data_IF_245257942611
#
_entry.id   IF_245257942611
#
_cell.length_a   1.000
_cell.length_b   1.000
_cell.length_c   1.000
_cell.angle_alpha   90.00
_cell.angle_beta   90.00
_cell.angle_gamma   90.00
#
_symmetry.space_group_name_H-M   'P 1'
#
loop_
_entity.id
_entity.type
_entity.pdbx_description
1 polymer ?
#
# COMPACT_ATOMS: atom_id res chain seq x y z
N UNK A 1 -52.21 7.00 -21.63
CA UNK A 1 -53.59 6.31 -21.38
C UNK A 1 -52.80 5.10 -20.06
N UNK A 2 -52.40 5.52 -18.87
CA UNK A 2 -53.61 5.59 -17.79
C UNK A 2 -53.85 3.91 -17.20
N UNK A 3 -53.48 3.47 -16.33
CA UNK A 3 -53.58 2.17 -15.69
C UNK A 3 -53.50 3.01 -13.83
N UNK A 4 -53.43 3.49 -12.70
CA UNK A 4 -55.06 3.34 -12.01
C UNK A 4 -55.36 2.34 -11.53
N UNK A 5 -54.86 1.92 -10.53
CA UNK A 5 -55.33 1.81 -9.02
C UNK A 5 -56.82 1.00 -9.22
N UNK A 6 -57.18 0.36 -8.59
CA UNK A 6 -57.72 0.61 -7.04
C UNK A 6 -58.31 -0.80 -6.45
N UNK A 7 -57.99 -1.10 -5.28
CA UNK A 7 -58.72 -1.48 -4.08
C UNK A 7 -58.97 -3.11 -4.08
N UNK A 8 -59.21 -3.35 -2.74
CA UNK A 8 -59.13 -3.60 -1.65
C UNK A 8 -58.15 -4.22 -0.49
N UNK A 9 -57.71 -4.19 0.60
CA UNK A 9 -58.27 -3.33 1.44
C UNK A 9 -58.34 -4.33 2.70
N UNK A 10 -57.91 -4.08 4.12
CA UNK A 10 -58.95 -4.15 5.40
C UNK A 10 -58.79 -5.48 6.40
N UNK A 11 -58.59 -5.85 6.97
CA UNK A 11 -58.28 -5.16 8.06
C UNK A 11 -57.22 -5.78 9.31
N UNK A 12 -56.12 -5.35 9.86
CA UNK A 12 -56.55 -4.64 11.39
C UNK A 12 -56.76 -5.62 12.78
N UNK A 13 -56.64 -5.42 13.61
CA UNK A 13 -56.60 -5.16 15.00
C UNK A 13 -55.45 -6.58 15.98
N UNK A 14 -54.70 -5.42 16.56
CA UNK A 14 -54.50 -5.02 18.42
C UNK A 14 -54.30 -6.20 18.77
N UNK A 15 -53.54 -6.22 20.06
CA UNK A 15 -53.33 -4.52 21.11
C UNK A 15 -52.44 -5.24 21.90
N UNK A 16 -51.10 -3.70 22.24
CA UNK A 16 -51.15 -3.43 23.42
C UNK A 16 -51.43 -3.91 24.36
N UNK A 17 -50.15 -3.02 25.50
CA UNK A 17 -50.67 -2.38 26.82
C UNK A 17 -49.11 -1.79 27.39
N UNK A 18 -48.55 -0.59 27.15
CA UNK A 18 -48.68 0.17 28.74
C UNK A 18 -47.83 -0.60 29.74
N UNK A 19 -47.13 0.39 30.61
CA UNK A 19 -47.02 2.28 30.47
C UNK A 19 -45.38 1.67 31.29
N UNK A 20 -45.01 3.23 32.22
CA UNK A 20 -45.31 4.41 32.62
C UNK A 20 -43.99 5.09 32.50
N UNK A 21 -43.11 6.28 32.51
CA UNK A 21 -43.70 7.26 33.09
C UNK A 21 -42.78 7.85 34.50
N UNK A 22 -42.06 8.36 34.45
CA UNK A 22 -41.84 9.30 35.57
C UNK A 22 -40.19 10.73 35.19
N UNK A 23 -40.95 11.64 35.27
CA UNK A 23 -40.62 13.01 34.90
C UNK A 23 -39.72 13.81 36.02
N UNK A 24 -38.96 14.22 36.23
CA UNK A 24 -37.95 15.10 36.74
C UNK A 24 -36.97 16.34 35.98
N UNK A 25 -37.44 17.84 36.03
CA UNK A 25 -36.68 19.00 36.14
C UNK A 25 -37.62 19.76 36.85
N UNK A 26 -37.04 20.91 36.89
CA UNK A 26 -35.99 21.64 36.58
C UNK A 26 -35.05 22.81 38.32
N UNK A 27 -34.33 23.47 37.96
CA UNK A 27 -33.79 24.51 38.81
C UNK A 27 -32.72 25.28 38.17
N UNK A 28 -32.79 26.83 37.76
CA UNK A 28 -31.65 27.72 37.37
C UNK A 28 -30.52 27.70 38.88
N UNK A 29 -29.86 28.71 38.03
CA UNK A 29 -29.18 29.72 38.80
C UNK A 29 -28.01 29.89 38.03
N UNK A 30 -28.60 31.66 37.26
CA UNK A 30 -27.26 32.89 36.69
C UNK A 30 -26.27 32.92 37.13
N UNK A 31 -25.11 33.32 36.60
CA UNK A 31 -24.26 33.76 37.05
C UNK A 31 -23.62 34.65 36.52
N UNK A 32 -23.72 36.16 35.90
CA UNK A 32 -22.71 36.68 34.39
C UNK A 32 -21.80 36.94 35.14
N UNK A 33 -20.72 36.82 35.19
CA UNK A 33 -19.41 38.07 35.56
C UNK A 33 -18.73 38.12 34.05
N UNK A 34 -18.76 39.14 33.19
CA UNK A 34 -18.01 39.63 32.59
C UNK A 34 -16.85 40.30 33.19
N UNK A 35 -15.20 39.97 32.58
CA UNK A 35 -14.20 40.73 32.82
C UNK A 35 -13.24 39.74 32.21
N UNK A 36 -13.19 39.72 30.93
CA UNK A 36 -12.13 40.59 29.57
C UNK A 36 -10.29 39.94 30.90
N UNK A 37 -9.76 39.37 30.11
CA UNK A 37 -8.35 38.86 29.54
C UNK A 37 -8.12 38.85 28.42
N UNK A 38 -7.46 39.83 27.39
CA UNK A 38 -7.24 39.52 26.09
C UNK A 38 -5.76 38.70 26.57
N UNK A 39 -5.47 37.24 25.60
CA UNK A 39 -4.19 37.30 25.36
C UNK A 39 -4.58 36.06 24.71
N UNK A 40 -4.49 36.42 23.35
CA UNK A 40 -3.67 36.25 22.42
C UNK A 40 -2.48 34.67 22.85
N UNK A 41 -3.12 33.59 22.46
CA UNK A 41 -2.82 32.76 21.84
C UNK A 41 -2.77 32.45 20.32
N UNK A 42 -1.78 33.31 20.05
CA UNK A 42 -1.24 33.01 18.89
C UNK A 42 -0.45 31.96 18.78
N UNK A 43 -1.24 31.05 17.95
CA UNK A 43 -0.18 29.64 18.13
C UNK A 43 0.72 30.28 17.00
N UNK A 44 2.17 30.08 17.42
CA UNK A 44 3.41 30.01 16.65
C UNK A 44 3.21 29.01 16.25
N UNK A 45 3.39 28.77 14.91
CA UNK A 45 3.53 27.70 14.28
C UNK A 45 4.88 26.89 14.32
N UNK A 46 4.74 25.89 14.68
CA UNK A 46 5.67 24.79 15.29
C UNK A 46 6.35 24.61 13.46
N UNK A 47 6.93 25.27 12.95
CA UNK A 47 8.24 26.07 12.30
C UNK A 47 9.61 25.37 12.65
N UNK A 48 9.40 23.94 13.43
CA UNK A 48 10.84 24.00 13.76
C UNK A 48 12.07 23.43 12.65
N UNK A 49 12.59 24.17 12.40
CA UNK A 49 13.51 24.17 11.46
C UNK A 49 13.75 22.70 10.90
N UNK A 50 12.78 22.63 10.06
CA UNK A 50 13.13 21.82 9.08
C UNK A 50 14.01 20.85 8.23
N UNK A 51 14.78 20.29 8.00
CA UNK A 51 15.77 20.29 7.33
C UNK A 51 15.23 19.54 5.97
N UNK A 52 15.23 19.98 4.89
CA UNK A 52 14.67 19.46 3.09
C UNK A 52 15.68 19.25 2.59
N UNK A 53 16.23 18.04 2.26
CA UNK A 53 16.84 17.61 1.16
C UNK A 53 17.28 18.33 -0.03
N UNK A 54 15.87 19.46 -0.71
CA UNK A 54 15.76 19.43 -2.00
C UNK A 54 16.06 21.41 -1.37
N UNK A 55 16.98 22.20 -2.46
CA UNK A 55 17.13 23.30 -2.27
C UNK A 55 15.83 23.86 -2.66
N UNK A 56 15.59 25.15 -2.22
CA UNK A 56 14.30 26.33 -2.23
C UNK A 56 14.40 26.81 -3.79
N UNK A 57 13.02 26.83 -4.26
CA UNK A 57 12.86 27.12 -5.78
C UNK A 57 13.86 28.02 -6.22
N UNK A 58 14.34 27.88 -7.24
CA UNK A 58 15.57 28.73 -7.82
C UNK A 58 15.13 30.02 -8.67
N UNK A 59 15.44 31.38 -8.09
CA UNK A 59 15.68 32.33 -8.55
C UNK A 59 15.44 32.36 -9.99
N UNK A 60 14.07 32.55 -10.75
CA UNK A 60 13.85 33.18 -12.23
C UNK A 60 13.18 34.64 -12.08
N UNK A 61 13.98 35.19 -13.41
CA UNK A 61 13.73 36.62 -13.59
C UNK A 61 13.26 36.65 -15.01
N UNK A 62 11.82 37.09 -15.37
CA UNK A 62 11.05 37.54 -16.41
C UNK A 62 10.54 38.82 -16.55
N UNK A 63 9.50 39.26 -17.24
CA UNK A 63 9.23 40.40 -17.37
C UNK A 63 8.76 41.13 -16.13
N UNK A 64 8.47 42.16 -16.07
CA UNK A 64 7.94 43.14 -14.76
C UNK A 64 6.76 42.29 -14.42
N UNK A 65 5.53 42.49 -15.03
CA UNK A 65 4.22 41.82 -14.80
C UNK A 65 4.55 40.09 -14.50
N UNK A 66 5.27 39.29 -14.85
CA UNK A 66 5.64 38.21 -14.27
C UNK A 66 6.35 37.46 -13.52
N UNK A 67 6.96 38.85 -12.82
CA UNK A 67 7.76 39.08 -11.71
C UNK A 67 7.00 38.93 -10.40
N UNK A 68 6.06 40.12 -10.52
CA UNK A 68 4.20 40.04 -9.50
C UNK A 68 4.21 39.17 -9.07
N UNK A 69 3.68 38.48 -10.20
CA UNK A 69 3.09 36.96 -10.40
C UNK A 69 4.32 35.93 -10.02
N UNK A 70 4.97 35.59 -9.61
CA UNK A 70 5.95 34.93 -9.55
C UNK A 70 6.24 35.28 -8.02
N UNK A 71 6.60 36.53 -7.15
CA UNK A 71 6.62 36.74 -6.08
C UNK A 71 5.16 36.08 -5.63
N UNK A 72 3.87 36.38 -6.07
CA UNK A 72 3.06 36.30 -5.31
C UNK A 72 2.81 34.67 -4.96
N UNK A 73 3.44 33.76 -6.25
CA UNK A 73 3.40 32.52 -6.25
C UNK A 73 4.26 32.18 -4.79
N UNK A 74 5.42 32.68 -4.93
CA UNK A 74 6.61 32.37 -3.68
C UNK A 74 5.69 32.15 -2.48
N UNK A 75 5.04 33.26 -2.42
CA UNK A 75 4.30 34.09 -1.09
C UNK A 75 3.62 32.74 -0.98
N UNK A 76 2.13 31.99 -1.78
CA UNK A 76 1.25 31.00 -1.84
C UNK A 76 1.93 29.88 -1.54
N UNK A 77 2.98 29.41 -1.69
CA UNK A 77 3.99 28.13 -1.31
C UNK A 77 4.13 28.36 -0.43
N UNK A 78 5.12 29.42 0.71
CA UNK A 78 5.05 29.52 1.98
C UNK A 78 4.33 29.57 2.92
N UNK A 79 2.79 30.47 2.48
CA UNK A 79 1.68 30.34 3.18
C UNK A 79 1.30 29.19 3.13
N UNK A 80 1.60 27.79 2.43
CA UNK A 80 0.81 26.52 1.95
C UNK A 80 -0.36 26.41 1.45
N UNK A 81 -0.41 27.47 0.41
CA UNK A 81 -1.99 28.09 -0.44
C UNK A 81 -1.54 27.19 -1.41
N UNK A 82 -1.62 26.09 -2.03
CA UNK A 82 -1.12 25.37 -2.99
C UNK A 82 -1.79 25.43 -4.52
N UNK A 83 -3.48 25.84 -3.76
CA UNK A 83 -4.28 25.66 -5.00
C UNK A 83 -3.71 27.34 -5.42
N UNK A 84 -3.79 28.33 -4.97
CA UNK A 84 -3.77 29.50 -5.65
C UNK A 84 -2.27 29.03 -6.37
N UNK A 85 -1.07 28.86 -5.57
CA UNK A 85 -0.02 29.10 -6.31
C UNK A 85 -0.09 28.22 -7.64
N UNK A 86 -0.81 26.99 -7.78
CA UNK A 86 -0.80 26.00 -9.01
C UNK A 86 -1.34 27.05 -10.51
N UNK A 87 -2.37 27.76 -9.80
CA UNK A 87 -3.07 29.07 -10.98
C UNK A 87 -2.14 29.68 -11.18
N UNK A 88 -1.68 30.24 -10.76
CA UNK A 88 -0.51 31.06 -10.71
C UNK A 88 0.82 31.00 -11.76
N UNK A 89 1.20 29.60 -11.60
CA UNK A 89 1.98 29.28 -12.44
C UNK A 89 2.07 28.67 -13.74
N UNK A 90 0.34 28.01 -13.83
CA UNK A 90 -0.17 27.92 -15.09
C UNK A 90 -0.17 28.93 -15.56
N UNK A 91 -0.67 30.42 -15.23
CA UNK A 91 -0.61 31.57 -16.17
C UNK A 91 0.57 31.82 -16.33
N UNK A 92 2.01 31.74 -15.88
CA UNK A 92 3.07 32.12 -15.84
C UNK A 92 3.42 31.05 -17.32
N UNK A 93 3.46 29.89 -17.06
CA UNK A 93 3.87 29.33 -17.53
C UNK A 93 3.18 29.40 -19.36
N UNK A 94 2.08 29.86 -19.50
CA UNK A 94 1.37 30.56 -20.53
C UNK A 94 1.78 31.50 -21.26
N UNK A 95 1.52 32.33 -20.53
CA UNK A 95 2.22 33.90 -21.25
C UNK A 95 3.90 34.18 -21.32
N UNK A 96 4.93 33.11 -21.25
CA UNK A 96 6.14 33.04 -21.23
C UNK A 96 6.45 32.52 -22.51
N UNK A 97 5.32 31.60 -23.71
CA UNK A 97 5.78 31.57 -24.63
C UNK A 97 6.92 31.30 -25.80
N UNK A 98 7.52 30.07 -25.25
CA UNK A 98 8.47 29.15 -26.38
C UNK A 98 9.49 29.80 -25.36
N UNK A 99 9.84 29.58 -24.00
CA UNK A 99 10.88 30.25 -22.98
C UNK A 99 12.16 29.12 -23.58
N UNK A 100 13.53 29.82 -23.59
CA UNK A 100 14.44 29.22 -23.32
C UNK A 100 14.46 28.03 -22.28
N UNK A 101 15.36 26.38 -22.89
CA UNK A 101 15.36 25.16 -21.97
C UNK A 101 15.55 25.43 -20.88
N UNK A 102 16.80 26.37 -20.48
CA UNK A 102 17.12 26.73 -18.79
C UNK A 102 15.84 27.40 -17.91
N UNK A 103 14.64 28.20 -18.61
CA UNK A 103 13.64 29.04 -18.10
C UNK A 103 12.37 27.62 -18.11
N UNK A 104 12.39 26.82 -19.16
CA UNK A 104 11.65 26.01 -19.00
C UNK A 104 11.33 25.20 -17.77
N UNK A 105 12.83 24.75 -17.96
CA UNK A 105 12.81 24.00 -16.56
C UNK A 105 12.52 23.88 -15.68
N UNK A 106 12.87 25.28 -15.05
CA UNK A 106 12.74 25.92 -13.89
C UNK A 106 11.09 26.44 -13.54
N UNK A 107 10.48 26.51 -14.29
CA UNK A 107 9.10 26.68 -14.71
C UNK A 107 8.02 25.56 -14.29
N UNK A 108 8.74 24.07 -14.82
CA UNK A 108 8.43 22.78 -14.71
C UNK A 108 8.65 22.80 -13.36
N UNK A 109 9.55 22.93 -12.23
CA UNK A 109 9.79 22.43 -11.55
C UNK A 109 9.21 23.51 -10.64
N UNK A 110 8.61 24.80 -10.88
CA UNK A 110 7.34 25.04 -10.07
C UNK A 110 6.27 24.68 -10.24
N UNK A 111 6.07 24.47 -11.27
CA UNK A 111 4.81 23.47 -11.72
C UNK A 111 4.43 22.54 -11.00
N UNK A 112 5.50 21.43 -10.25
CA UNK A 112 5.53 20.24 -9.96
C UNK A 112 5.40 20.67 -8.26
N UNK A 113 6.42 21.47 -7.84
CA UNK A 113 6.44 22.07 -6.42
C UNK A 113 4.64 22.21 -5.87
N UNK A 114 4.06 23.11 -6.91
CA UNK A 114 2.51 23.82 -6.84
C UNK A 114 1.98 22.18 -6.85
N UNK A 115 1.61 21.48 -7.82
CA UNK A 115 1.11 20.17 -8.15
C UNK A 115 0.95 18.95 -6.38
N UNK A 116 2.76 19.02 -6.27
CA UNK A 116 2.78 17.72 -5.22
C UNK A 116 1.88 18.44 -3.98
N UNK A 117 2.65 19.97 -3.94
CA UNK A 117 1.27 20.79 -2.66
C UNK A 117 0.10 20.38 -3.04
N UNK A 118 -0.92 20.83 -4.17
CA UNK A 118 -2.16 20.24 -3.98
C UNK A 118 -2.51 19.01 -3.78
N UNK A 119 -1.72 18.07 -3.99
CA UNK A 119 -1.50 16.51 -3.39
C UNK A 119 -1.81 15.89 -1.90
N UNK A 120 -0.63 16.99 -1.34
CA UNK A 120 -0.09 16.95 -0.38
C UNK A 120 -1.45 17.27 1.11
N UNK A 121 -2.29 18.36 0.49
CA UNK A 121 -2.66 19.47 1.28
C UNK A 121 -4.17 18.49 1.59
N UNK A 122 -4.75 17.75 0.10
CA UNK A 122 -5.63 16.52 -0.47
C UNK A 122 -5.18 15.34 0.88
N UNK A 123 -4.68 14.63 0.54
CA UNK A 123 -3.97 13.55 1.43
C UNK A 123 -4.03 13.50 3.01
N UNK A 124 -3.40 15.11 3.20
CA UNK A 124 -3.11 15.05 4.68
C UNK A 124 -4.41 15.38 5.40
N UNK A 125 -5.41 15.81 4.37
CA UNK A 125 -6.83 16.33 5.20
C UNK A 125 -7.41 14.23 5.36
N UNK A 126 -7.10 13.50 4.69
CA UNK A 126 -7.49 12.47 4.90
C UNK A 126 -6.72 11.70 6.25
N UNK A 127 -5.27 11.81 6.40
CA UNK A 127 -4.66 11.06 7.16
C UNK A 127 -4.68 11.69 8.52
N UNK A 128 -4.81 13.18 8.38
CA UNK A 128 -5.46 13.93 9.73
C UNK A 128 -7.07 13.06 10.21
N UNK A 129 -7.49 12.43 9.49
CA UNK A 129 -9.10 11.47 10.16
C UNK A 129 -8.63 10.50 10.23
N UNK A 130 -7.06 9.90 10.13
CA UNK A 130 -7.18 8.25 10.16
C UNK A 130 -7.50 7.54 9.26
N UNK A 131 -7.82 8.21 8.08
CA UNK A 131 -8.61 7.34 6.65
C UNK A 131 -7.25 7.29 6.01
N UNK A 132 -6.34 6.78 6.10
CA UNK A 132 -4.79 6.47 5.64
C UNK A 132 -5.35 5.97 4.45
N UNK A 133 -6.02 4.40 4.05
CA UNK A 133 -6.45 4.01 2.96
C UNK A 133 -6.68 5.42 1.78
N UNK A 134 -7.85 6.19 1.90
CA UNK A 134 -8.03 7.47 1.07
C UNK A 134 -6.95 8.06 0.91
N UNK A 135 -6.03 8.35 2.00
CA UNK A 135 -5.10 9.33 1.75
C UNK A 135 -4.16 8.85 0.98
N UNK A 136 -3.92 7.44 1.13
CA UNK A 136 -2.94 7.21 0.26
C UNK A 136 -3.19 6.75 -1.34
N UNK A 137 -4.52 6.61 -1.22
CA UNK A 137 -5.00 6.34 -2.78
C UNK A 137 -5.12 7.80 -3.40
N UNK A 138 -5.38 9.18 -2.80
CA UNK A 138 -5.24 9.84 -3.65
C UNK A 138 -3.69 10.11 -3.87
N UNK A 139 -2.56 9.95 -2.91
CA UNK A 139 -1.19 10.21 -3.67
C UNK A 139 -1.32 8.74 -4.71
N UNK A 140 -1.03 8.08 -4.90
CA UNK A 140 -1.16 7.11 -5.88
C UNK A 140 -1.74 7.20 -7.35
N UNK A 141 -2.80 7.92 -6.93
CA UNK A 141 -3.74 8.13 -8.25
C UNK A 141 -2.87 9.30 -8.71
N UNK A 142 -2.54 10.36 -8.35
CA UNK A 142 -1.84 11.46 -8.97
C UNK A 142 -0.20 10.67 -9.08
N UNK A 143 0.43 10.36 -8.55
CA UNK A 143 1.71 9.94 -8.74
C UNK A 143 2.22 7.87 -8.06
N UNK A 144 1.79 7.32 -8.80
CA UNK A 144 1.98 5.99 -8.46
C UNK A 144 3.31 5.29 -8.48
N UNK A 145 4.17 5.73 -9.35
CA UNK A 145 5.48 5.71 -8.73
C UNK A 145 6.24 6.52 -7.90
N UNK A 146 6.28 7.41 -7.62
CA UNK A 146 6.53 7.87 -6.34
C UNK A 146 7.74 8.96 -6.85
N UNK A 147 7.84 8.89 -8.49
CA UNK A 147 8.85 9.77 -9.00
C UNK A 147 7.90 11.41 -10.00
N UNK A 148 6.92 11.35 -9.67
CA UNK A 148 6.35 12.59 -10.54
C UNK A 148 6.86 13.68 -9.97
N UNK A 149 7.02 14.43 -8.23
CA UNK A 149 7.27 14.70 -8.06
C UNK A 149 8.73 15.26 -7.25
N UNK A 150 9.74 14.33 -7.94
CA UNK A 150 11.60 14.49 -7.53
C UNK A 150 12.09 15.63 -7.57
N UNK A 151 12.62 16.12 -6.71
CA UNK A 151 13.64 17.37 -6.55
C UNK A 151 12.46 18.72 -6.17
N UNK A 152 11.57 18.43 -5.93
CA UNK A 152 10.35 19.49 -5.29
C UNK A 152 10.25 19.19 -3.56
N UNK A 153 10.37 20.46 -3.01
CA UNK A 153 10.20 20.32 -1.33
C UNK A 153 8.80 19.81 -1.04
N UNK A 154 8.23 20.32 -1.90
CA UNK A 154 6.90 19.63 -1.05
C UNK A 154 6.79 17.99 -1.66
N UNK A 155 7.79 17.99 -2.44
CA UNK A 155 7.75 16.51 -2.92
C UNK A 155 7.97 15.68 -1.90
N UNK A 156 9.06 16.11 -1.32
CA UNK A 156 9.89 15.36 -0.10
C UNK A 156 8.45 14.85 0.83
N UNK A 157 7.86 16.14 1.31
CA UNK A 157 6.79 15.84 2.21
C UNK A 157 5.40 15.05 1.57
N UNK A 158 5.30 14.96 0.80
CA UNK A 158 4.23 13.96 0.03
C UNK A 158 5.15 12.27 0.08
N UNK A 159 6.60 12.52 -0.01
CA UNK A 159 7.17 10.68 0.00
C UNK A 159 6.79 10.59 1.36
N UNK A 160 7.63 11.48 2.30
CA UNK A 160 7.38 11.13 3.66
C UNK A 160 6.06 10.30 4.11
N UNK A 161 4.87 11.51 3.78
CA UNK A 161 3.49 11.50 4.33
C UNK A 161 3.18 9.19 3.25
N UNK A 162 3.46 9.47 1.61
CA UNK A 162 3.49 8.16 1.22
C UNK A 162 3.84 6.98 2.61
N UNK A 163 5.18 7.18 2.78
CA UNK A 163 6.01 6.05 3.32
C UNK A 163 5.17 5.70 4.77
N UNK A 164 4.75 6.93 5.61
CA UNK A 164 4.02 6.33 6.75
C UNK A 164 2.70 5.81 6.55
N UNK A 165 1.84 6.69 5.43
CA UNK A 165 1.09 5.47 5.33
C UNK A 165 0.75 3.94 4.57
N UNK A 166 2.06 3.86 4.55
CA UNK A 166 2.43 2.72 3.52
C UNK A 166 2.86 1.63 4.63
N UNK A 167 3.76 2.37 5.59
CA UNK A 167 3.40 1.74 6.99
C UNK A 167 2.52 1.21 8.15
N UNK A 168 1.93 2.00 8.01
CA UNK A 168 0.39 1.89 8.84
C UNK A 168 -0.75 1.46 8.32
N UNK A 169 -0.81 1.31 7.11
CA UNK A 169 -2.09 0.49 6.24
C UNK A 169 -1.19 -1.18 5.89
N UNK A 170 -0.11 -1.24 6.05
CA UNK A 170 0.65 -2.55 4.89
C UNK A 170 1.61 -3.13 6.14
N UNK A 171 1.47 -4.09 6.17
CA UNK A 171 2.98 -5.32 6.26
C UNK A 171 3.41 -5.52 5.26
N UNK A 172 4.72 -5.09 4.87
CA UNK A 172 5.47 -5.91 3.83
C UNK A 172 6.65 -6.75 4.04
N UNK A 173 6.21 -7.96 4.13
CA UNK A 173 6.69 -9.69 4.10
C UNK A 173 8.50 -9.47 4.22
N UNK A 174 8.94 -8.85 2.79
CA UNK A 174 10.10 -8.49 2.27
C UNK A 174 10.91 -7.43 3.65
N UNK A 175 10.62 -6.72 4.11
CA UNK A 175 11.21 -5.51 4.86
C UNK A 175 11.19 -6.18 6.63
N UNK A 176 10.08 -7.10 6.19
CA UNK A 176 9.91 -7.81 7.81
C UNK A 176 11.32 -8.64 7.30
N UNK A 177 11.38 -9.35 6.90
CA UNK A 177 12.21 -10.36 6.60
C UNK A 177 13.46 -9.85 6.81
N UNK A 178 13.85 -8.91 6.35
CA UNK A 178 15.32 -8.33 6.45
C UNK A 178 15.57 -7.26 7.56
N UNK A 179 14.63 -6.63 8.31
CA UNK A 179 14.80 -6.26 9.81
C UNK A 179 15.67 -6.75 10.28
N UNK A 180 15.82 -8.36 10.35
CA UNK A 180 16.54 -9.54 11.01
C UNK A 180 17.73 -9.76 10.45
N UNK A 181 17.89 -9.30 9.26
CA UNK A 181 19.42 -9.73 9.15
C UNK A 181 20.43 -8.93 9.83
N UNK A 182 20.18 -8.02 10.42
CA UNK A 182 21.04 -6.56 10.99
C UNK A 182 21.34 -6.55 12.43
N UNK A 183 20.45 -7.11 12.68
CA UNK A 183 20.28 -7.30 14.71
C UNK A 183 21.14 -8.64 14.90
N UNK A 184 21.94 -9.32 14.02
CA UNK A 184 23.29 -9.59 14.21
C UNK A 184 24.73 -8.92 14.08
N UNK A 185 24.84 -8.33 15.30
CA UNK A 185 26.27 -7.97 15.44
C UNK A 185 27.37 -8.64 15.40
N UNK A 186 28.16 -8.31 14.24
CA UNK A 186 29.68 -8.94 14.52
C UNK A 186 30.02 -10.17 15.36
N UNK A 187 30.25 -11.33 14.00
CA UNK A 187 31.32 -11.69 14.78
C UNK A 187 32.86 -12.02 13.74
N UNK A 188 33.91 -11.52 14.44
CA UNK A 188 34.67 -11.40 13.54
C UNK A 188 35.17 -12.92 12.67
N UNK A 189 36.19 -12.77 11.43
CA UNK A 189 36.46 -13.87 11.06
C UNK A 189 36.76 -15.15 11.52
N UNK A 190 35.97 -15.87 10.41
CA UNK A 190 36.66 -17.49 10.60
C UNK A 190 35.90 -17.63 9.18
N UNK A 191 37.12 -17.55 8.10
CA UNK A 191 37.42 -18.55 6.88
C UNK A 191 37.99 -19.44 7.15
N UNK A 192 36.88 -20.64 6.62
CA UNK A 192 36.92 -21.96 6.54
C UNK A 192 36.07 -22.79 7.12
N UNK A 193 35.04 -24.22 6.41
CA UNK A 193 35.02 -25.09 6.57
C UNK A 193 33.65 -25.27 7.91
N UNK A 194 32.38 -25.46 6.33
CA UNK A 194 31.32 -26.28 6.67
C UNK A 194 29.96 -25.63 7.52
N UNK A 195 29.85 -24.73 7.52
CA UNK A 195 28.07 -23.65 7.85
C UNK A 195 27.26 -23.94 6.36
N UNK A 196 26.50 -25.29 7.08
CA UNK A 196 25.45 -24.72 6.37
C UNK A 196 24.16 -23.62 6.59
N UNK A 197 24.20 -22.48 5.78
CA UNK A 197 23.91 -21.63 5.98
C UNK A 197 22.53 -21.85 5.93
N UNK A 198 21.27 -21.69 6.39
CA UNK A 198 19.84 -22.23 6.30
C UNK A 198 19.40 -21.20 4.73
N UNK A 199 20.06 -21.28 3.45
CA UNK A 199 18.92 -21.36 2.65
C UNK A 199 17.42 -22.19 2.70
N UNK A 200 16.78 -21.08 2.71
CA UNK A 200 15.26 -21.61 2.82
C UNK A 200 15.12 -22.92 2.06
N UNK A 201 15.08 -23.94 3.02
CA UNK A 201 14.87 -25.60 2.80
C UNK A 201 13.40 -26.02 1.64
N UNK A 202 14.04 -25.88 0.37
CA UNK A 202 13.23 -25.78 -0.61
C UNK A 202 12.49 -26.74 -1.03
N UNK A 203 11.79 -27.28 -0.33
CA UNK A 203 11.35 -29.21 -1.54
C UNK A 203 10.73 -28.52 -2.58
N UNK A 204 11.01 -28.89 -3.52
CA UNK A 204 10.40 -29.45 -5.22
C UNK A 204 11.27 -28.51 -6.09
N UNK A 205 12.45 -28.32 -5.73
CA UNK A 205 13.19 -28.37 -7.49
C UNK A 205 13.56 -27.01 -8.01
N UNK A 206 12.39 -26.29 -7.47
CA UNK A 206 12.99 -24.25 -7.95
C UNK A 206 14.32 -23.59 -7.74
N UNK A 207 14.55 -23.05 -8.78
CA UNK A 207 15.67 -22.50 -8.91
C UNK A 207 14.76 -20.85 -8.88
N UNK A 208 15.45 -20.02 -7.57
CA UNK A 208 15.07 -18.32 -7.16
C UNK A 208 16.50 -17.91 -7.60
N UNK A 209 16.27 -16.35 -8.58
CA UNK A 209 16.90 -15.57 -9.04
C UNK A 209 16.34 -14.26 -8.50
N UNK A 210 17.52 -13.52 -8.47
CA UNK A 210 17.04 -11.93 -8.34
C UNK A 210 16.73 -11.42 -10.13
N UNK A 211 16.23 -11.11 -9.93
CA UNK A 211 15.28 -9.74 -11.50
C UNK A 211 16.35 -8.64 -10.84
N UNK A 212 16.63 -8.18 -11.63
CA UNK A 212 17.09 -6.35 -11.89
C UNK A 212 16.42 -5.28 -12.68
N UNK A 213 15.99 -4.20 -12.46
CA UNK A 213 15.70 -3.49 -13.16
C UNK A 213 15.42 -3.05 -14.04
N UNK A 214 17.06 -3.21 -14.74
CA UNK A 214 17.43 -3.44 -16.19
C UNK A 214 16.97 -3.95 -16.87
N UNK A 215 16.73 -5.73 -16.53
CA UNK A 215 15.81 -6.60 -17.08
C UNK A 215 14.47 -5.84 -18.09
N UNK A 216 13.55 -5.12 -17.08
CA UNK A 216 12.48 -4.86 -16.96
C UNK A 216 11.51 -5.55 -16.28
N UNK A 217 12.06 -6.11 -15.56
CA UNK A 217 11.42 -7.20 -14.47
C UNK A 217 11.33 -7.02 -13.33
N UNK A 218 11.41 -5.76 -12.68
CA UNK A 218 11.42 -5.18 -11.40
C UNK A 218 10.12 -4.05 -11.64
N UNK A 219 9.02 -4.63 -10.54
CA UNK A 219 8.18 -3.64 -10.69
C UNK A 219 7.75 -2.26 -9.22
N UNK A 220 8.81 -2.78 -8.56
CA UNK A 220 8.90 -2.07 -7.37
C UNK A 220 10.07 -2.01 -7.03
N UNK A 221 11.04 -0.96 -6.03
CA UNK A 221 12.36 -1.05 -5.54
C UNK A 221 13.55 -1.54 -6.56
N UNK A 222 14.23 -2.26 -6.10
CA UNK A 222 15.17 -3.16 -6.67
C UNK A 222 15.56 -4.26 -7.04
N UNK A 223 14.77 -5.21 -6.82
CA UNK A 223 14.73 -6.78 -6.99
C UNK A 223 13.45 -7.06 -7.20
N UNK A 224 12.99 -8.17 -8.13
CA UNK A 224 11.76 -8.87 -8.17
C UNK A 224 12.68 -10.12 -7.81
N UNK A 225 11.50 -11.26 -7.31
CA UNK A 225 12.01 -12.89 -7.44
C UNK A 225 11.85 -13.26 -8.64
N UNK A 226 12.57 -14.17 -9.32
CA UNK A 226 12.89 -14.67 -10.37
C UNK A 226 12.35 -16.41 -9.94
N UNK A 227 11.10 -17.18 -10.36
CA UNK A 227 11.17 -17.91 -9.81
C UNK A 227 10.52 -19.05 -10.99
N UNK A 228 12.18 -19.70 -11.66
CA UNK A 228 11.60 -21.13 -12.23
C UNK A 228 10.95 -22.42 -11.98
N UNK A 229 10.24 -22.97 -12.73
CA UNK A 229 9.66 -24.16 -12.31
C UNK A 229 10.50 -24.98 -12.68
N UNK A 230 10.53 -26.72 -11.95
CA UNK A 230 11.96 -27.01 -12.47
C UNK A 230 10.84 -28.51 -12.42
N UNK A 231 10.21 -28.90 -11.82
CA UNK A 231 9.05 -29.77 -12.25
C UNK A 231 7.34 -29.68 -12.50
N UNK A 232 6.91 -31.30 -12.59
CA UNK A 232 5.29 -30.96 -12.47
C UNK A 232 4.36 -30.40 -11.68
N UNK A 233 5.48 -30.05 -10.53
CA UNK A 233 4.80 -29.10 -9.43
C UNK A 233 5.84 -28.36 -8.61
N UNK A 234 5.85 -27.07 -8.90
CA UNK A 234 6.58 -26.57 -8.12
C UNK A 234 6.15 -25.59 -7.13
N UNK A 235 6.94 -25.26 -5.80
CA UNK A 235 6.39 -23.99 -5.18
C UNK A 235 7.73 -23.17 -4.82
N UNK A 236 6.95 -21.96 -4.16
CA UNK A 236 7.65 -20.99 -3.53
C UNK A 236 7.20 -20.99 -2.07
N UNK A 237 7.75 -20.58 -1.04
CA UNK A 237 7.48 -20.13 -0.20
C UNK A 237 7.84 -18.85 0.72
N UNK A 238 6.75 -18.12 1.09
CA UNK A 238 7.50 -16.70 1.67
C UNK A 238 6.84 -16.19 2.86
N UNK A 239 7.75 -14.98 3.41
CA UNK A 239 7.29 -14.65 4.68
C UNK A 239 7.61 -15.66 5.56
N UNK A 240 7.99 -17.00 6.05
CA UNK A 240 8.13 -17.27 6.90
C UNK A 240 8.93 -17.04 8.41
N UNK A 241 9.92 -16.48 8.13
CA UNK A 241 10.59 -15.68 9.25
C UNK A 241 9.27 -14.53 9.96
N UNK A 242 8.66 -14.06 8.78
CA UNK A 242 7.32 -13.17 8.98
C UNK A 242 6.66 -12.96 9.97
N UNK A 243 5.80 -14.27 9.18
CA UNK A 243 4.64 -15.22 9.98
C UNK A 243 5.33 -15.76 11.14
N UNK A 244 6.29 -16.18 11.47
CA UNK A 244 6.96 -17.20 12.44
C UNK A 244 6.80 -16.35 13.69
N UNK A 245 7.85 -14.83 13.68
CA UNK A 245 7.71 -13.72 14.75
C UNK A 245 6.23 -13.30 14.44
N UNK A 246 5.00 -12.71 13.54
CA UNK A 246 3.88 -12.06 13.89
C UNK A 246 3.06 -13.56 15.02
N UNK A 247 3.47 -14.29 15.11
CA UNK A 247 3.36 -15.54 15.95
C UNK A 247 3.85 -15.53 17.13
N UNK A 248 5.08 -15.46 17.22
CA UNK A 248 5.76 -14.24 18.66
C UNK A 248 5.57 -13.03 19.50
N UNK A 249 4.92 -12.35 18.38
CA UNK A 249 4.73 -11.13 18.88
C UNK A 249 3.54 -10.86 18.98
N UNK A 250 2.41 -11.96 19.18
CA UNK A 250 0.99 -12.05 18.95
C UNK A 250 0.31 -11.32 18.24
N UNK A 251 0.72 -11.19 16.86
CA UNK A 251 0.25 -10.26 15.94
C UNK A 251 -0.31 -11.27 14.92
N UNK A 252 -2.09 -10.90 14.49
CA UNK A 252 -2.92 -11.92 13.90
C UNK A 252 -3.38 -11.17 12.58
N UNK A 253 -3.16 -12.28 11.93
CA UNK A 253 -3.74 -12.40 10.81
C UNK A 253 -5.17 -11.98 10.46
N UNK A 254 -5.76 -12.01 11.43
CA UNK A 254 -7.46 -11.46 11.22
C UNK A 254 -7.07 -10.02 11.34
N UNK A 255 -6.18 -8.89 11.38
CA UNK A 255 -6.05 -7.50 11.60
C UNK A 255 -6.05 -7.19 10.28
N UNK A 256 -5.55 -8.17 9.15
CA UNK A 256 -5.53 -8.18 7.71
C UNK A 256 -7.05 -7.99 6.95
N UNK A 257 -6.82 -7.58 5.88
CA UNK A 257 -7.83 -7.58 5.20
C UNK A 257 -7.61 -8.08 3.82
N UNK A 258 -6.51 -7.85 3.55
CA UNK A 258 -6.76 -8.36 2.10
C UNK A 258 -4.66 -8.67 1.73
N UNK A 259 -4.77 -9.52 1.26
CA UNK A 259 -2.61 -10.16 0.61
C UNK A 259 -3.09 -9.06 -1.19
N UNK A 260 -2.41 -7.93 -1.06
CA UNK A 260 -1.64 -8.01 -2.19
C UNK A 260 -0.46 -8.55 -2.61
N UNK A 261 -0.25 -8.93 -4.00
CA UNK A 261 0.85 -10.02 -4.89
C UNK A 261 1.19 -8.95 -6.20
N UNK A 262 1.96 -8.75 -6.27
CA UNK A 262 2.35 -8.74 -7.47
C UNK A 262 3.33 -9.60 -8.68
N UNK A 263 2.22 -10.19 -9.55
CA UNK A 263 2.96 -11.47 -10.29
C UNK A 263 3.20 -11.14 -11.98
N UNK A 264 3.84 -11.39 -12.24
CA UNK A 264 4.22 -11.67 -14.28
C UNK A 264 4.88 -13.47 -14.27
N UNK A 265 4.53 -13.11 -15.71
CA UNK A 265 4.49 -14.67 -15.93
C UNK A 265 5.23 -14.53 -17.46
N UNK A 266 6.21 -14.99 -17.70
CA UNK A 266 6.97 -15.09 -19.34
C UNK A 266 6.12 -15.48 -19.94
N UNK A 267 5.45 -16.82 -20.07
CA UNK A 267 4.73 -17.51 -21.08
C UNK A 267 3.59 -17.66 -20.50
N UNK A 268 1.99 -16.45 -21.07
CA UNK A 268 1.32 -16.55 -20.12
C UNK A 268 0.54 -17.60 -21.20
N UNK A 269 0.45 -18.00 -22.68
CA UNK A 269 0.11 -19.05 -23.52
C UNK A 269 -0.10 -20.18 -22.75
N UNK A 270 1.01 -20.65 -21.63
CA UNK A 270 0.96 -21.57 -21.08
C UNK A 270 -0.81 -21.67 -19.54
N UNK A 271 -1.59 -20.49 -19.73
CA UNK A 271 -2.40 -19.99 -19.01
C UNK A 271 -2.03 -20.74 -17.43
N UNK A 272 -0.98 -20.34 -17.32
CA UNK A 272 -0.52 -20.36 -15.66
C UNK A 272 -1.28 -20.10 -14.56
N UNK A 273 -1.75 -21.48 -13.65
CA UNK A 273 -2.16 -21.26 -12.90
C UNK A 273 -1.47 -21.08 -11.32
N UNK A 274 -1.42 -20.38 -10.18
CA UNK A 274 -1.02 -20.01 -9.35
C UNK A 274 -1.83 -20.32 -7.93
N UNK A 275 -1.95 -21.55 -7.03
CA UNK A 275 -2.58 -21.86 -6.36
C UNK A 275 -1.93 -20.66 -4.74
N UNK A 276 -2.70 -19.82 -4.34
CA UNK A 276 -1.77 -19.07 -3.36
C UNK A 276 -2.15 -19.40 -1.72
N UNK A 277 -2.15 -19.69 -1.20
CA UNK A 277 -1.92 -20.81 0.08
C UNK A 277 -1.05 -20.30 1.31
N UNK A 278 -2.12 -19.70 2.07
CA UNK A 278 -1.70 -19.48 3.91
C UNK A 278 -1.87 -21.19 4.33
N UNK A 279 -0.73 -21.53 4.83
CA UNK A 279 -0.16 -22.80 5.25
C UNK A 279 -0.17 -22.84 6.92
N UNK A 280 -0.88 -24.06 7.38
CA UNK A 280 -0.57 -23.97 8.80
C UNK A 280 0.34 -25.02 9.07
N UNK A 281 0.85 -25.64 8.52
CA UNK A 281 2.50 -26.80 8.50
C UNK A 281 3.42 -26.58 7.77
N UNK A 282 4.26 -25.76 8.20
CA UNK A 282 5.70 -25.17 7.82
C UNK A 282 6.38 -26.19 6.77
N UNK A 283 6.17 -27.80 7.58
CA UNK A 283 6.64 -29.09 6.98
C UNK A 283 6.20 -29.40 6.06
N UNK A 284 7.59 -30.35 5.09
CA UNK A 284 7.35 -30.81 3.50
C UNK A 284 5.66 -31.35 2.89
N UNK A 285 5.58 -30.54 1.74
CA UNK A 285 4.24 -30.94 0.80
C UNK A 285 4.47 -32.42 1.17
N UNK A 286 3.56 -33.31 0.88
CA UNK A 286 2.80 -34.18 0.87
C UNK A 286 2.57 -34.39 -0.87
N UNK A 287 4.02 -34.81 -1.70
CA UNK A 287 3.35 -34.80 -3.15
C UNK A 287 2.14 -36.08 -3.16
N UNK A 288 1.69 -36.02 -3.96
CA UNK A 288 0.26 -37.00 -3.82
C UNK A 288 1.39 -38.41 -5.19
N UNK A 289 1.14 -39.90 -4.16
CA UNK A 289 1.95 -41.04 -4.40
C UNK A 289 0.68 -41.26 -5.34
N UNK A 290 0.83 -40.87 -6.91
CA UNK A 290 -0.28 -41.10 -8.01
C UNK A 290 -0.46 -40.07 -8.69
N UNK A 291 0.46 -40.27 -10.47
CA UNK A 291 -0.21 -39.42 -11.41
C UNK A 291 -1.47 -39.25 -11.79
N UNK A 292 -1.52 -37.74 -11.82
CA UNK A 292 -3.12 -37.54 -12.14
C UNK A 292 -3.12 -36.44 -12.58
N UNK A 293 -4.00 -36.11 -13.72
CA UNK A 293 -3.84 -35.08 -14.42
C UNK A 293 -5.11 -34.22 -14.04
N UNK A 294 -5.18 -33.92 -12.90
CA UNK A 294 -6.92 -33.56 -12.26
C UNK A 294 -6.42 -33.54 -10.89
N UNK A 295 -5.36 -34.19 -10.03
CA UNK A 295 -5.54 -34.82 -8.49
C UNK A 295 -4.37 -33.49 -7.78
N UNK A 296 -3.03 -33.10 -8.67
CA UNK A 296 -2.32 -32.43 -8.27
C UNK A 296 -2.38 -31.46 -7.14
N UNK A 297 -3.60 -30.28 -7.70
CA UNK A 297 -4.20 -29.44 -6.73
C UNK A 297 -4.73 -29.57 -5.35
N UNK A 298 -5.10 -31.03 -5.22
CA UNK A 298 -5.71 -31.99 -4.20
C UNK A 298 -5.24 -31.77 -3.33
N UNK A 299 -3.40 -32.53 -3.71
CA UNK A 299 -2.46 -32.78 -2.97
C UNK A 299 -2.35 -31.48 -1.74
N UNK A 300 -2.57 -30.49 -2.20
CA UNK A 300 -2.00 -29.14 -1.31
C UNK A 300 -3.05 -28.95 -0.74
N UNK A 301 -4.61 -29.75 -0.55
CA UNK A 301 -5.47 -29.64 0.19
C UNK A 301 -5.06 -29.68 1.86
N UNK A 302 -4.22 -28.98 2.47
CA UNK A 302 -3.86 -29.04 3.81
C UNK A 302 -4.83 -28.12 4.64
N UNK A 303 -5.10 -28.32 5.68
CA UNK A 303 -5.28 -27.25 6.71
C UNK A 303 -5.15 -25.79 6.37
N UNK A 304 -5.77 -25.13 5.88
CA UNK A 304 -5.39 -23.89 5.63
C UNK A 304 -6.63 -22.65 4.84
N UNK A 305 -5.72 -21.45 4.21
CA UNK A 305 -6.82 -20.84 3.30
C UNK A 305 -6.19 -20.44 2.00
N UNK A 306 -7.05 -20.85 0.66
CA UNK A 306 -6.31 -20.73 -0.32
C UNK A 306 -7.33 -20.07 -1.59
N UNK A 307 -6.50 -19.65 -2.70
CA UNK A 307 -7.42 -19.01 -3.60
C UNK A 307 -6.28 -19.11 -4.75
N UNK A 308 -6.72 -19.00 -5.76
CA UNK A 308 -6.08 -19.25 -6.99
C UNK A 308 -6.08 -17.55 -7.90
N UNK A 309 -4.70 -17.56 -8.65
CA UNK A 309 -4.70 -16.61 -9.27
C UNK A 309 -4.10 -17.05 -10.66
N UNK A 310 -4.10 -16.24 -12.12
CA UNK A 310 -3.71 -16.41 -13.50
C UNK A 310 -3.37 -15.35 -13.25
N UNK A 311 -1.34 -15.92 -13.93
CA UNK A 311 -0.65 -14.29 -13.61
C UNK A 311 -0.69 -14.01 -15.26
N UNK A 312 0.06 -12.70 -15.76
CA UNK A 312 -0.33 -13.06 -17.49
C UNK A 312 1.20 -12.24 -17.67
N UNK A 313 1.41 -12.26 -19.08
CA UNK A 313 2.07 -11.78 -19.47
C UNK A 313 2.89 -10.25 -19.14
N UNK A 314 2.09 -9.40 -18.98
CA UNK A 314 2.56 -7.99 -18.11
C UNK A 314 2.26 -7.80 -16.53
N UNK A 315 2.79 -7.54 -16.01
CA UNK A 315 2.83 -6.88 -14.44
C UNK A 315 1.41 -7.22 -14.17
N UNK A 316 0.80 -7.66 -12.87
CA UNK A 316 -0.39 -7.12 -12.85
C UNK A 316 -0.70 -7.95 -10.70
N UNK A 317 -1.22 -6.60 -10.47
CA UNK A 317 -1.36 -6.64 -8.81
C UNK A 317 -2.62 -7.13 -8.64
N UNK A 318 -2.68 -8.42 -7.23
CA UNK A 318 -3.56 -9.54 -7.13
C UNK A 318 -3.67 -8.87 -5.68
N UNK A 319 -4.98 -8.15 -5.71
CA UNK A 319 -5.59 -7.86 -4.25
C UNK A 319 -6.30 -8.67 -4.06
N UNK A 320 -5.88 -9.61 -3.37
CA UNK A 320 -6.79 -10.36 -2.83
C UNK A 320 -7.46 -10.72 -1.27
N UNK A 321 -8.57 -10.73 -1.86
CA UNK A 321 -9.67 -10.59 -0.26
C UNK A 321 -9.42 -11.92 0.48
N UNK A 322 -8.53 -11.60 1.62
CA UNK A 322 -8.50 -12.64 2.54
C UNK A 322 -9.91 -13.61 3.03
N UNK A 323 -11.31 -13.09 3.19
CA UNK A 323 -12.24 -13.58 3.22
C UNK A 323 -13.40 -14.27 2.54
N UNK A 324 -12.58 -13.85 1.32
CA UNK A 324 -13.10 -15.17 0.24
C UNK A 324 -12.03 -16.29 0.04
N UNK A 325 -11.06 -16.22 0.67
CA UNK A 325 -10.02 -17.50 0.44
C UNK A 325 -11.15 -18.67 1.24
N UNK A 326 -10.77 -19.61 0.19
CA UNK A 326 -11.29 -20.95 0.81
C UNK A 326 -10.78 -21.85 2.08
N UNK A 327 -11.48 -22.34 3.20
CA UNK A 327 -10.48 -22.24 4.40
C UNK A 327 -10.97 -24.02 3.79
N UNK A 328 -10.00 -24.35 4.25
CA UNK A 328 -9.95 -26.08 4.54
C UNK A 328 -9.64 -26.47 5.80
N UNK A 329 -10.17 -27.76 6.31
CA UNK A 329 -9.84 -27.67 7.41
C UNK A 329 -10.12 -27.35 8.92
N UNK A 330 -9.71 -27.09 10.07
CA UNK A 330 -10.28 -26.91 11.60
C UNK A 330 -8.87 -25.88 11.44
N UNK A 331 -9.06 -25.04 10.68
CA UNK A 331 -7.58 -23.78 10.85
C UNK A 331 -8.35 -22.13 10.95
N UNK A 332 -7.78 -21.58 12.04
CA UNK A 332 -8.09 -20.28 12.07
C UNK A 332 -6.72 -19.38 11.82
N UNK A 333 -6.89 -17.71 11.47
CA UNK A 333 -6.21 -17.04 10.67
C UNK A 333 -4.26 -17.00 11.91
N UNK A 334 -4.36 -17.15 12.55
CA UNK A 334 -3.32 -17.12 13.88
C UNK A 334 -2.97 -18.61 14.03
N UNK A 335 -3.08 -19.24 13.24
CA UNK A 335 -2.25 -20.63 13.10
C UNK A 335 -1.77 -20.72 11.56
N UNK A 336 -1.73 -19.96 11.01
CA UNK A 336 -0.85 -19.33 9.28
C UNK A 336 0.69 -19.65 10.05
N UNK A 337 1.78 -19.87 9.46
CA UNK A 337 2.70 -20.01 9.39
C UNK A 337 3.98 -19.44 8.09
N UNK A 338 2.88 -19.56 6.79
CA UNK A 338 3.38 -19.36 5.60
C UNK A 338 2.75 -19.01 4.50
N UNK A 339 3.28 -18.25 3.33
CA UNK A 339 2.81 -18.06 2.19
C UNK A 339 3.09 -18.93 1.56
N UNK A 340 2.38 -19.79 1.08
CA UNK A 340 3.01 -20.77 -0.38
C UNK A 340 2.34 -20.29 -1.74
N UNK A 341 3.13 -19.95 -2.69
CA UNK A 341 2.47 -20.03 -4.21
C UNK A 341 3.00 -21.11 -4.94
N UNK A 342 2.15 -22.09 -4.96
CA UNK A 342 1.74 -23.30 -5.97
C UNK A 342 1.70 -23.47 -6.86
N UNK A 343 2.64 -23.79 -8.09
CA UNK A 343 2.47 -24.01 -9.11
C UNK A 343 2.07 -25.71 -10.10
N UNK A 344 1.41 -25.63 -10.81
CA UNK A 344 1.07 -27.13 -11.27
C UNK A 344 1.31 -27.44 -13.11
N UNK A 345 1.48 -26.57 -13.47
CA UNK A 345 1.33 -26.75 -15.18
C UNK A 345 2.47 -27.27 -15.73
N UNK A 346 3.69 -27.62 -14.61
CA UNK A 346 4.62 -28.44 -15.40
C UNK A 346 6.25 -27.35 -15.42
N UNK A 347 7.18 -28.03 -16.03
CA UNK A 347 8.65 -27.53 -15.90
C UNK A 347 8.59 -25.75 -16.91
N UNK A 348 10.22 -25.33 -16.71
CA UNK A 348 10.00 -24.37 -17.84
C UNK A 348 9.08 -23.18 -18.13
N UNK A 349 9.23 -22.35 -16.74
CA UNK A 349 7.61 -21.28 -16.77
C UNK A 349 9.16 -20.67 -15.70
N UNK A 350 9.00 -19.35 -16.22
CA UNK A 350 9.81 -18.04 -15.32
C UNK A 350 8.35 -17.48 -15.02
N UNK A 351 8.07 -17.32 -13.82
CA UNK A 351 6.88 -16.78 -13.07
C UNK A 351 7.94 -15.50 -12.05
N UNK A 352 7.60 -14.12 -12.49
CA UNK A 352 8.47 -12.96 -11.40
C UNK A 352 7.27 -12.28 -10.50
N UNK A 353 7.82 -12.65 -8.63
CA UNK A 353 7.05 -11.97 -7.96
C UNK A 353 7.14 -11.00 -7.37
N UNK A 354 6.96 -9.84 -6.82
CA UNK A 354 7.56 -8.32 -6.14
C UNK A 354 6.16 -7.80 -5.73
N UNK A 355 6.60 -6.88 -4.65
CA UNK A 355 5.20 -6.30 -4.40
C UNK A 355 3.97 -7.02 -2.73
N UNK A 356 4.95 -8.01 -1.93
CA UNK A 356 4.02 -8.88 -1.21
C UNK A 356 3.92 -8.22 -0.11
N UNK A 357 3.09 -7.93 0.56
CA UNK A 357 2.40 -7.11 1.27
C UNK A 357 0.81 -7.84 1.94
N UNK A 358 0.65 -7.41 3.27
CA UNK A 358 -0.85 -7.33 3.71
C UNK A 358 -1.06 -6.15 4.06
N UNK A 359 -2.65 -6.28 4.34
CA UNK A 359 -3.23 -4.85 3.80
C UNK A 359 -4.15 -4.85 5.32
N UNK A 360 -4.23 -3.82 6.08
CA UNK A 360 -5.27 -4.09 7.19
C UNK A 360 -6.22 -2.97 6.92
N UNK A 361 -7.38 -3.88 7.37
CA UNK A 361 -8.95 -2.83 6.91
C UNK A 361 -8.88 -1.58 7.12
#
# INVERSE_FOLDING_TARGET
MISFRTLVGILIMSSSFLGALICAAPSHAQSQRLLQSDEADSEESEDSERTYKNPPLPPLELTEELNKDLERFRQHIEDREFSKALAIIKRVRSKTRKPEESVATIIDRYFREAEAGTVLDKAQKYSDKENYRKALGIILKEDPKGTEYEGTRTGEELTELREMLMEEIFFVLEDFEKSTATSGDNDEEEEEEGGRGQRGQQGGASKIVGGTPEDGDVRTGKFAMHWQTSERLSWVTLGNKAFGKMLEDGVSLTDYRYLTISLRCENPSAKPNILVLFDVDGEQVRAPRGGMRRGGARAFQRDGFNTTVNPKGAWREYRLDLKKFTRKGEVEWDMVEALRLIYTAGPDHLIMIDDVKLEKQ
#
